data_IF_620195801830
#
_entry.id   IF_620195801830
#
_cell.length_a   1.000
_cell.length_b   1.000
_cell.length_c   1.000
_cell.angle_alpha   90.00
_cell.angle_beta   90.00
_cell.angle_gamma   90.00
#
_symmetry.space_group_name_H-M   'P 1'
#
loop_
_entity.id
_entity.type
_entity.pdbx_description
1 polymer ?
#
# COMPACT_ATOMS: atom_id res chain seq x y z
N UNK A 1 17.45 6.94 -1.56
CA UNK A 1 16.03 7.31 -2.28
C UNK A 1 16.13 8.60 -2.91
N UNK A 2 15.46 9.26 -1.69
CA UNK A 2 15.53 10.71 -2.02
C UNK A 2 16.13 11.66 -2.80
N UNK A 3 18.10 11.25 -2.70
CA UNK A 3 18.43 12.10 -4.21
C UNK A 3 18.36 11.63 -5.35
N UNK A 4 18.28 10.44 -5.37
CA UNK A 4 18.27 9.85 -6.72
C UNK A 4 16.31 10.29 -7.67
N UNK A 5 15.82 10.54 -6.62
CA UNK A 5 15.01 11.20 -7.19
C UNK A 5 14.55 12.20 -7.48
N UNK A 6 15.29 13.25 -6.52
CA UNK A 6 16.16 14.59 -7.11
C UNK A 6 16.69 15.20 -8.31
N UNK A 7 17.44 13.92 -8.99
CA UNK A 7 17.70 14.17 -10.37
C UNK A 7 19.11 14.29 -9.62
N UNK A 8 19.99 13.94 -8.65
CA UNK A 8 21.05 15.08 -7.45
C UNK A 8 22.37 13.79 -7.55
N UNK A 9 22.34 12.15 -7.85
CA UNK A 9 23.39 11.23 -8.31
C UNK A 9 23.08 10.31 -9.71
N UNK A 10 24.03 10.39 -9.99
CA UNK A 10 24.23 9.68 -11.05
C UNK A 10 23.60 8.61 -11.31
N UNK A 11 23.12 7.67 -12.44
CA UNK A 11 22.96 6.73 -12.46
C UNK A 11 23.89 5.74 -12.32
N UNK A 12 24.68 5.12 -12.14
CA UNK A 12 25.71 4.44 -11.85
C UNK A 12 26.02 4.14 -10.15
N UNK A 13 26.02 5.40 -10.06
CA UNK A 13 26.59 5.30 -8.75
C UNK A 13 25.22 4.83 -7.79
N UNK A 14 24.11 5.23 -8.42
CA UNK A 14 22.71 4.68 -7.77
C UNK A 14 22.65 2.88 -8.00
N UNK A 15 23.00 2.73 -8.95
CA UNK A 15 22.94 1.33 -9.43
C UNK A 15 24.35 0.70 -8.33
N UNK A 16 25.04 1.56 -8.16
CA UNK A 16 26.28 0.80 -7.11
C UNK A 16 26.02 0.57 -5.65
N UNK A 17 25.32 1.50 -5.44
CA UNK A 17 24.64 1.61 -3.85
C UNK A 17 23.89 0.12 -3.48
N UNK A 18 22.92 0.04 -5.10
CA UNK A 18 21.57 -0.82 -4.92
C UNK A 18 22.46 -2.31 -4.91
N UNK A 19 23.55 -2.36 -5.57
CA UNK A 19 24.00 -4.04 -5.50
C UNK A 19 24.96 -4.05 -4.35
N UNK A 20 25.15 -3.34 -3.53
CA UNK A 20 25.22 -2.92 -1.99
C UNK A 20 24.82 -3.44 -0.68
N UNK A 21 22.91 -2.82 -1.12
CA UNK A 21 22.21 -3.44 -0.10
C UNK A 21 22.50 -4.38 0.45
N UNK A 22 22.21 -4.27 1.86
CA UNK A 22 22.29 -5.69 2.43
C UNK A 22 21.07 -6.51 2.30
N UNK A 23 21.10 -8.30 2.26
CA UNK A 23 19.92 -8.57 2.26
C UNK A 23 19.60 -8.83 0.85
N UNK A 24 19.11 -10.22 0.17
CA UNK A 24 18.47 -10.58 -1.02
C UNK A 24 17.21 -10.05 -1.19
N UNK A 25 16.60 -9.91 -0.61
CA UNK A 25 15.12 -9.43 -0.57
C UNK A 25 15.01 -7.86 -0.83
N UNK A 26 15.63 -7.36 0.04
CA UNK A 26 15.68 -5.38 0.33
C UNK A 26 16.83 -5.07 -1.21
N UNK A 27 17.72 -5.57 -1.89
CA UNK A 27 18.69 -5.62 -2.82
C UNK A 27 17.52 -5.67 -4.01
N UNK A 28 16.71 -7.00 -4.37
CA UNK A 28 16.31 -7.41 -5.33
C UNK A 28 15.07 -6.07 -5.61
N UNK A 29 14.04 -5.54 -4.29
CA UNK A 29 13.36 -4.45 -4.26
C UNK A 29 14.22 -3.34 -4.87
N UNK A 30 15.40 -2.77 -4.32
CA UNK A 30 16.29 -1.71 -5.05
C UNK A 30 16.69 -1.71 -5.97
N UNK A 31 16.76 -2.63 -6.73
CA UNK A 31 17.12 -2.86 -8.14
C UNK A 31 16.41 -2.55 -9.07
N UNK A 32 14.94 -3.17 -8.68
CA UNK A 32 13.50 -3.07 -9.38
C UNK A 32 13.30 -1.33 -9.86
N UNK A 33 13.18 -0.76 -8.55
CA UNK A 33 13.19 0.57 -8.13
C UNK A 33 14.21 1.35 -8.86
N UNK A 34 15.61 1.22 -9.08
CA UNK A 34 16.55 1.76 -9.85
C UNK A 34 16.47 1.55 -11.68
N UNK A 35 15.91 0.42 -11.68
CA UNK A 35 15.64 0.22 -13.03
C UNK A 35 14.13 0.93 -13.83
N UNK A 36 13.15 0.72 -12.59
CA UNK A 36 12.73 1.65 -13.33
C UNK A 36 12.66 3.55 -12.98
N UNK A 37 13.46 3.77 -12.59
CA UNK A 37 13.96 4.95 -12.47
C UNK A 37 14.96 5.56 -13.89
N UNK A 38 15.64 4.62 -13.74
CA UNK A 38 16.45 4.86 -14.89
C UNK A 38 16.02 4.54 -16.48
N UNK A 39 14.41 4.01 -16.39
CA UNK A 39 13.86 4.05 -17.59
C UNK A 39 13.04 5.60 -17.58
N UNK A 40 12.53 5.65 -16.59
CA UNK A 40 11.57 6.81 -16.37
C UNK A 40 12.78 8.25 -16.89
N UNK A 41 14.15 7.86 -17.22
CA UNK A 41 15.52 9.00 -17.17
C UNK A 41 15.48 8.81 -18.81
N UNK A 42 14.73 7.76 -19.69
CA UNK A 42 15.64 7.61 -21.04
C UNK A 42 16.55 6.76 -20.95
N UNK A 43 17.25 6.11 -19.96
CA UNK A 43 18.35 5.25 -19.91
C UNK A 43 17.88 3.84 -20.02
N UNK A 44 17.58 3.17 -21.06
CA UNK A 44 17.04 2.54 -21.47
C UNK A 44 17.43 0.79 -21.75
N UNK A 45 18.81 0.96 -21.86
CA UNK A 45 20.13 -0.03 -21.83
C UNK A 45 20.38 -0.08 -20.39
N UNK A 46 20.68 0.40 -19.36
CA UNK A 46 20.92 0.20 -18.62
C UNK A 46 19.77 -0.25 -17.19
N UNK A 47 18.64 1.13 -18.02
CA UNK A 47 17.44 -0.02 -17.32
C UNK A 47 17.11 -1.76 -17.29
N UNK A 48 17.47 -1.79 -18.71
CA UNK A 48 17.26 -3.39 -19.10
C UNK A 48 18.19 -3.97 -18.49
N UNK A 49 19.39 -4.07 -18.16
CA UNK A 49 20.40 -4.63 -17.04
C UNK A 49 20.23 -5.07 -15.55
N UNK A 50 19.96 -3.78 -15.43
CA UNK A 50 19.45 -3.76 -13.80
C UNK A 50 18.36 -4.51 -13.42
N UNK A 51 17.29 -4.29 -14.46
CA UNK A 51 15.73 -5.00 -14.46
C UNK A 51 16.24 -6.65 -14.78
N UNK A 52 17.22 -7.06 -15.36
CA UNK A 52 17.73 -8.78 -15.76
C UNK A 52 18.32 -8.98 -14.70
N UNK A 53 19.12 -7.91 -14.08
CA UNK A 53 20.05 -8.48 -12.17
C UNK A 53 18.98 -8.81 -11.32
N UNK A 54 17.98 -7.57 -11.62
CA UNK A 54 16.95 -7.86 -10.16
C UNK A 54 15.90 -9.30 -10.46
N UNK A 55 16.25 -9.60 -11.71
CA UNK A 55 14.80 -10.44 -12.15
C UNK A 55 15.72 -12.13 -11.60
N UNK A 56 16.97 -12.21 -12.01
CA UNK A 56 17.90 -13.45 -11.69
C UNK A 56 17.78 -13.28 -10.04
N UNK A 57 17.95 -11.91 -9.18
CA UNK A 57 18.16 -12.26 -7.95
C UNK A 57 16.72 -12.37 -7.32
N UNK A 58 15.65 -12.43 -7.93
CA UNK A 58 14.21 -12.62 -7.88
C UNK A 58 14.38 -13.66 -7.95
N UNK A 59 14.35 -14.90 -8.35
CA UNK A 59 14.47 -16.06 -8.87
C UNK A 59 15.42 -16.81 -7.69
N UNK A 60 16.45 -16.10 -7.02
CA UNK A 60 16.96 -16.94 -5.60
C UNK A 60 15.96 -16.97 -4.50
N UNK A 61 14.85 -15.74 -4.67
CA UNK A 61 14.52 -16.15 -3.23
C UNK A 61 13.51 -17.24 -3.22
N UNK A 62 12.74 -17.06 -2.23
CA UNK A 62 12.16 -18.54 -1.72
C UNK A 62 10.57 -18.26 -1.43
N UNK A 63 9.34 -18.97 -1.68
CA UNK A 63 7.94 -18.82 -1.05
C UNK A 63 7.28 -17.14 -1.56
N UNK A 64 6.73 -16.29 -0.85
CA UNK A 64 6.53 -15.67 -1.02
C UNK A 64 7.18 -14.16 -1.48
N UNK A 65 8.25 -14.54 -1.12
CA UNK A 65 9.55 -13.46 -1.22
C UNK A 65 10.19 -13.42 -3.05
N UNK A 66 9.97 -14.69 -3.54
CA UNK A 66 10.32 -14.79 -4.98
C UNK A 66 8.55 -14.39 -5.64
N UNK A 67 7.44 -15.10 -5.42
CA UNK A 67 6.43 -14.72 -6.13
C UNK A 67 6.27 -13.20 -6.63
N UNK A 68 6.75 -12.64 -5.06
CA UNK A 68 6.43 -11.14 -4.61
C UNK A 68 7.79 -10.02 -6.00
N UNK A 69 8.40 -10.16 -5.88
CA UNK A 69 9.36 -10.12 -6.48
C UNK A 69 9.58 -9.85 -7.88
N UNK A 70 8.83 -11.47 -8.52
CA UNK A 70 8.40 -11.21 -10.11
C UNK A 70 7.43 -10.76 -10.29
N UNK A 71 6.41 -10.86 -9.43
CA UNK A 71 4.99 -10.05 -9.61
C UNK A 71 5.65 -8.19 -10.24
N UNK A 72 6.49 -8.09 -9.13
CA UNK A 72 7.11 -6.32 -9.06
C UNK A 72 7.74 -6.27 -10.54
N UNK A 73 8.64 -7.35 -10.92
CA UNK A 73 9.22 -6.88 -12.45
C UNK A 73 8.48 -7.21 -13.83
N UNK A 74 7.21 -7.98 -13.28
CA UNK A 74 6.32 -8.42 -15.03
C UNK A 74 5.89 -7.11 -15.64
N UNK A 75 5.65 -5.73 -15.16
CA UNK A 75 5.44 -4.59 -15.89
C UNK A 75 6.83 -4.11 -16.53
N UNK A 76 7.71 -4.15 -16.02
CA UNK A 76 9.07 -3.73 -16.51
C UNK A 76 9.83 -5.03 -17.57
N UNK A 77 9.34 -5.75 -17.45
CA UNK A 77 10.43 -7.11 -18.59
C UNK A 77 9.73 -6.77 -19.88
N UNK A 78 10.62 -7.02 -21.28
CA UNK A 78 10.14 -6.88 -22.87
C UNK A 78 8.76 -8.20 -22.60
N UNK A 79 7.94 -8.23 -24.06
CA UNK A 79 6.62 -8.62 -23.96
C UNK A 79 7.20 -10.33 -24.16
N UNK A 80 8.39 -10.80 -24.36
CA UNK A 80 8.82 -12.14 -24.55
C UNK A 80 9.16 -12.71 -23.25
N UNK A 81 9.80 -11.80 -22.05
CA UNK A 81 10.01 -12.40 -21.33
C UNK A 81 8.60 -12.45 -20.38
N UNK A 82 7.74 -11.11 -20.25
CA UNK A 82 6.55 -10.78 -19.73
C UNK A 82 5.60 -12.80 -19.45
N UNK A 83 5.84 -12.46 -20.56
CA UNK A 83 4.46 -14.51 -20.31
C UNK A 83 4.90 -15.20 -19.82
N UNK A 84 6.74 -15.54 -19.93
CA UNK A 84 7.11 -16.60 -19.20
C UNK A 84 7.63 -16.47 -17.57
N UNK A 85 8.15 -15.20 -17.49
CA UNK A 85 7.64 -14.71 -15.88
C UNK A 85 6.59 -14.34 -15.58
N UNK A 86 5.27 -14.34 -15.74
CA UNK A 86 3.90 -14.36 -15.18
C UNK A 86 3.48 -15.65 -14.93
N UNK A 87 4.10 -17.10 -16.04
CA UNK A 87 3.70 -18.01 -15.84
C UNK A 87 4.20 -18.96 -14.15
N UNK A 88 5.94 -17.83 -14.43
CA UNK A 88 6.56 -18.91 -13.47
C UNK A 88 6.07 -18.10 -11.78
N UNK A 89 5.43 -17.08 -12.00
CA UNK A 89 5.10 -16.02 -10.60
C UNK A 89 3.83 -16.85 -10.16
N UNK A 90 2.88 -17.44 -11.20
CA UNK A 90 1.51 -18.08 -10.68
C UNK A 90 1.91 -19.23 -10.14
N UNK A 91 2.68 -19.98 -11.20
CA UNK A 91 2.90 -21.72 -10.73
C UNK A 91 3.33 -22.02 -8.79
N UNK A 92 4.21 -20.65 -8.85
CA UNK A 92 4.76 -20.35 -7.04
C UNK A 92 3.80 -20.18 -6.32
N UNK A 93 2.44 -19.29 -6.84
CA UNK A 93 1.39 -18.81 -6.08
C UNK A 93 0.86 -20.28 -5.39
N UNK A 94 1.21 -21.74 -5.93
CA UNK A 94 0.12 -22.77 -5.78
C UNK A 94 1.00 -23.09 -4.83
N UNK A 95 1.91 -23.19 -4.05
CA UNK A 95 2.93 -23.66 -3.70
C UNK A 95 3.20 -22.88 -2.08
N UNK A 96 2.47 -21.70 -2.40
CA UNK A 96 2.77 -20.83 -0.38
C UNK A 96 1.28 -21.62 0.26
N UNK A 97 1.39 -21.84 1.73
CA UNK A 97 0.67 -22.46 2.59
C UNK A 97 -0.25 -21.55 3.04
N UNK A 98 0.03 -20.22 3.17
CA UNK A 98 -0.70 -19.16 3.59
C UNK A 98 -2.22 -18.27 2.55
N UNK A 99 -2.85 -18.44 2.81
CA UNK A 99 -4.89 -18.21 1.75
C UNK A 99 -4.56 -16.65 1.64
N UNK A 100 -3.19 -15.90 2.88
CA UNK A 100 -3.76 -14.75 2.78
C UNK A 100 -2.39 -14.26 1.71
N UNK A 101 -0.99 -14.80 1.53
CA UNK A 101 -0.17 -14.27 1.25
C UNK A 101 -0.82 -15.40 -0.52
N UNK A 102 -1.23 -16.38 -0.69
CA UNK A 102 -2.08 -16.77 -2.41
C UNK A 102 -2.88 -15.18 -2.90
N UNK A 103 -3.61 -14.99 -1.94
CA UNK A 103 -4.28 -13.98 -2.12
C UNK A 103 -4.02 -12.75 -2.82
N UNK A 104 -2.94 -12.04 -1.95
CA UNK A 104 -2.60 -10.83 -1.77
C UNK A 104 -1.64 -11.11 -3.34
N UNK A 105 -1.00 -12.74 -3.56
CA UNK A 105 0.09 -12.54 -4.39
C UNK A 105 -0.60 -12.35 -6.35
N UNK A 106 -1.92 -13.27 -6.54
CA UNK A 106 -2.94 -14.19 -7.57
C UNK A 106 -3.29 -12.22 -7.89
N UNK A 107 -3.97 -11.55 -7.26
CA UNK A 107 -4.67 -9.92 -6.78
C UNK A 107 -3.07 -9.14 -7.65
N UNK A 108 -1.47 -9.02 -7.14
CA UNK A 108 -0.51 -8.49 -7.72
C UNK A 108 -0.53 -9.16 -9.47
N UNK A 109 -0.77 -10.25 -9.76
CA UNK A 109 -0.65 -10.46 -11.21
C UNK A 109 -1.96 -10.39 -12.31
N UNK A 110 -3.01 -9.96 -11.50
CA UNK A 110 -4.35 -9.30 -11.85
C UNK A 110 -4.51 -8.37 -13.53
N UNK A 111 -3.41 -7.32 -13.17
CA UNK A 111 -3.04 -6.53 -14.41
C UNK A 111 -2.68 -6.95 -15.49
N UNK A 112 -2.13 -8.61 -15.27
CA UNK A 112 -1.12 -8.97 -16.69
C UNK A 112 -1.82 -9.99 -16.95
N UNK A 113 -3.44 -10.32 -16.82
CA UNK A 113 -3.95 -11.07 -17.27
C UNK A 113 -4.95 -10.57 -18.66
N UNK A 114 -4.58 -11.41 -19.41
CA UNK A 114 -5.77 -10.72 -20.57
C UNK A 114 -7.61 -11.25 -19.75
N UNK A 115 -8.31 -9.78 -20.33
CA UNK A 115 -10.00 -10.14 -19.75
C UNK A 115 -10.16 -11.75 -19.53
N UNK A 116 -10.63 -12.02 -20.70
CA UNK A 116 -10.37 -13.40 -20.18
C UNK A 116 -10.84 -14.21 -19.48
N UNK A 117 -9.44 -14.39 -18.82
CA UNK A 117 -8.73 -15.05 -17.46
C UNK A 117 -9.04 -14.33 -16.32
N UNK A 118 -8.97 -13.03 -16.51
CA UNK A 118 -8.86 -12.17 -15.17
C UNK A 118 -10.15 -12.37 -14.55
N UNK A 119 -11.43 -12.94 -14.61
CA UNK A 119 -12.79 -13.51 -14.57
C UNK A 119 -12.44 -14.76 -13.34
N UNK A 120 -12.08 -15.69 -13.74
CA UNK A 120 -11.99 -16.86 -13.47
C UNK A 120 -10.66 -16.69 -12.62
N UNK A 121 -10.27 -15.60 -12.35
CA UNK A 121 -8.81 -15.49 -11.48
C UNK A 121 -9.26 -14.80 -10.01
N UNK A 122 -10.06 -13.85 -10.60
CA UNK A 122 -11.00 -12.94 -9.70
C UNK A 122 -12.11 -13.67 -8.70
N UNK A 123 -12.71 -14.65 -9.05
CA UNK A 123 -13.29 -15.65 -8.68
C UNK A 123 -12.55 -16.63 -7.43
N UNK A 124 -11.89 -16.90 -7.95
CA UNK A 124 -10.53 -18.03 -7.27
C UNK A 124 -10.08 -17.02 -6.12
N UNK A 125 -9.94 -15.64 -6.50
CA UNK A 125 -9.37 -14.93 -5.26
C UNK A 125 -10.40 -14.46 -4.06
N UNK A 126 -11.49 -14.36 -4.83
CA UNK A 126 -12.48 -14.28 -4.04
C UNK A 126 -13.14 -15.73 -2.82
N UNK A 127 -12.85 -16.45 -3.56
CA UNK A 127 -13.12 -17.86 -2.61
C UNK A 127 -12.16 -17.91 -1.37
N UNK A 128 -10.58 -17.64 -2.14
CA UNK A 128 -9.69 -17.33 -0.76
C UNK A 128 -9.66 -16.69 -0.11
N UNK A 129 -10.15 -15.52 -0.36
CA UNK A 129 -10.63 -14.12 0.71
C UNK A 129 -11.74 -14.65 1.78
N UNK A 130 -12.81 -15.47 1.33
CA UNK A 130 -14.14 -15.97 1.79
C UNK A 130 -13.68 -17.18 2.83
N UNK A 131 -12.20 -17.85 2.79
CA UNK A 131 -11.79 -18.72 3.67
C UNK A 131 -10.97 -18.26 4.67
N UNK A 132 -10.94 -17.06 4.57
CA UNK A 132 -9.64 -15.84 5.65
C UNK A 132 -10.82 -15.70 6.87
N UNK A 133 -9.99 -16.81 7.62
CA UNK A 133 -10.85 -16.21 9.34
C UNK A 133 -10.28 -15.32 9.94
N UNK A 134 -9.27 -14.69 9.50
CA UNK A 134 -8.93 -13.53 10.32
C UNK A 134 -9.70 -12.29 9.42
N UNK A 135 -10.36 -11.51 10.71
CA UNK A 135 -10.96 -10.06 9.98
C UNK A 135 -10.21 -8.98 8.89
N UNK A 136 -8.74 -8.51 9.65
CA UNK A 136 -7.74 -7.65 9.15
C UNK A 136 -7.24 -8.42 7.80
N UNK A 137 -7.12 -9.74 7.32
CA UNK A 137 -6.45 -10.21 6.47
C UNK A 137 -7.53 -10.10 5.77
N UNK A 138 -8.89 -10.16 5.52
CA UNK A 138 -9.73 -10.36 4.55
C UNK A 138 -10.18 -9.27 4.05
N UNK A 139 -10.76 -8.07 4.94
CA UNK A 139 -10.92 -7.08 4.63
C UNK A 139 -9.91 -6.30 3.66
N UNK A 140 -8.23 -6.42 4.48
CA UNK A 140 -7.07 -5.88 3.56
C UNK A 140 -7.36 -6.53 2.04
N UNK A 141 -7.24 -8.05 1.82
CA UNK A 141 -7.76 -8.75 0.52
C UNK A 141 -8.49 -8.36 0.17
N UNK A 142 -9.77 -8.10 0.72
CA UNK A 142 -10.71 -7.44 -0.26
C UNK A 142 -10.63 -6.32 -0.70
N UNK A 143 -9.81 -5.36 -0.11
CA UNK A 143 -9.87 -4.03 -0.24
C UNK A 143 -8.68 -3.88 -1.62
N UNK A 144 -8.19 -4.73 -1.77
CA UNK A 144 -6.49 -5.00 -2.58
C UNK A 144 -7.57 -5.66 -4.35
N UNK A 145 -8.68 -6.36 -4.19
CA UNK A 145 -9.24 -6.61 -4.94
C UNK A 145 -10.39 -5.63 -5.72
N UNK A 146 -11.15 -5.09 -4.95
CA UNK A 146 -12.10 -3.84 -5.46
C UNK A 146 -11.58 -3.63 -6.94
N UNK A 147 -10.65 -2.67 -6.91
CA UNK A 147 -10.55 -2.48 -8.58
C UNK A 147 -10.56 -3.02 -9.42
N UNK A 148 -10.50 -4.62 -9.30
CA UNK A 148 -10.58 -5.95 -10.67
C UNK A 148 -11.95 -6.26 -10.69
N UNK A 149 -12.62 -5.63 -9.56
CA UNK A 149 -14.70 -6.25 -9.86
C UNK A 149 -15.24 -5.19 -10.96
N UNK A 150 -16.01 -6.32 -11.62
CA UNK A 150 -16.90 -5.51 -12.54
C UNK A 150 -17.34 -4.53 -11.33
N UNK A 151 -18.19 -3.30 -12.05
CA UNK A 151 -17.80 -1.67 -11.67
C UNK A 151 -19.15 -1.87 -10.91
N UNK A 152 -20.47 -2.70 -11.32
CA UNK A 152 -21.47 -3.18 -10.38
C UNK A 152 -21.30 -3.61 -9.18
N UNK A 153 -20.51 -4.16 -9.16
CA UNK A 153 -19.92 -5.42 -7.70
C UNK A 153 -19.18 -4.56 -6.75
N UNK A 154 -18.31 -3.38 -7.69
CA UNK A 154 -17.89 -2.54 -6.42
C UNK A 154 -18.12 -1.83 -4.99
N UNK A 155 -19.25 -1.21 -5.43
CA UNK A 155 -19.80 -0.88 -4.06
C UNK A 155 -19.96 -1.66 -2.89
N UNK A 156 -20.83 -2.85 -3.36
CA UNK A 156 -20.88 -3.77 -2.31
C UNK A 156 -19.76 -4.57 -2.07
N UNK A 157 -18.34 -5.12 -2.67
CA UNK A 157 -17.24 -4.99 -2.31
C UNK A 157 -16.65 -4.17 -1.18
N UNK A 158 -17.03 -3.08 -1.48
CA UNK A 158 -16.40 -1.70 -0.60
C UNK A 158 -17.19 -2.12 0.90
N UNK A 159 -18.62 -2.13 0.82
CA UNK A 159 -19.47 -1.78 1.93
C UNK A 159 -18.99 -3.35 2.89
N UNK A 160 -18.91 -4.53 2.30
CA UNK A 160 -18.22 -5.56 2.74
C UNK A 160 -17.06 -5.53 3.12
N UNK A 161 -16.09 -5.31 2.88
CA UNK A 161 -14.97 -4.63 3.32
C UNK A 161 -14.62 -4.42 4.34
N UNK A 162 -16.28 -3.15 4.42
CA UNK A 162 -15.70 -1.79 6.15
C UNK A 162 -16.44 -2.63 7.04
N UNK A 163 -17.71 -4.04 6.21
CA UNK A 163 -18.11 -4.55 7.67
C UNK A 163 -16.93 -5.54 8.18
N UNK A 164 -16.23 -6.28 6.95
CA UNK A 164 -15.54 -6.99 7.66
C UNK A 164 -14.03 -6.47 8.46
N UNK A 165 -14.63 -5.21 7.94
CA UNK A 165 -12.96 -3.94 8.95
C UNK A 165 -13.69 -3.96 10.40
N UNK A 166 -14.62 -3.51 10.56
CA UNK A 166 -15.29 -3.35 12.05
C UNK A 166 -15.77 -4.21 12.83
N UNK A 167 -15.53 -5.72 12.47
CA UNK A 167 -15.49 -6.71 13.66
C UNK A 167 -13.56 -7.46 13.67
N UNK A 168 -12.86 -6.22 13.42
CA UNK A 168 -11.16 -6.59 13.94
C UNK A 168 -11.47 -5.94 15.12
N UNK A 169 -11.39 -6.88 16.45
CA UNK A 169 -11.19 -6.95 17.71
C UNK A 169 -10.70 -5.24 18.04
N UNK A 170 -9.68 -5.22 17.41
CA UNK A 170 -8.80 -4.29 17.55
C UNK A 170 -9.06 -2.75 17.55
N UNK A 171 -9.91 -1.89 18.22
CA UNK A 171 -10.31 -0.56 17.91
C UNK A 171 -9.55 0.13 17.04
N UNK A 172 -8.57 0.31 17.22
CA UNK A 172 -7.51 1.46 16.19
C UNK A 172 -7.68 1.19 14.99
N UNK A 173 -6.71 -0.58 15.06
CA UNK A 173 -6.72 -1.68 13.45
C UNK A 173 -7.84 -1.41 12.80
N UNK A 174 -9.25 -1.66 13.74
CA UNK A 174 -9.96 -1.53 12.81
C UNK A 174 -10.53 -0.26 12.24
N UNK A 175 -10.28 0.99 12.89
CA UNK A 175 -10.40 2.45 12.14
C UNK A 175 -8.78 2.87 10.77
N UNK A 176 -8.17 2.14 11.49
CA UNK A 176 -7.32 2.27 10.56
C UNK A 176 -7.67 1.55 8.91
N UNK A 177 -8.11 0.11 9.22
CA UNK A 177 -8.37 -0.59 7.89
C UNK A 177 -9.81 -0.02 7.75
N UNK A 178 -10.92 0.17 7.90
CA UNK A 178 -11.57 1.52 7.23
C UNK A 178 -11.50 2.62 6.86
N UNK A 179 -10.01 3.58 7.50
CA UNK A 179 -9.58 4.88 6.87
C UNK A 179 -9.06 4.08 5.42
N UNK A 180 -8.07 2.94 5.34
CA UNK A 180 -7.55 2.55 3.96
C UNK A 180 -8.90 2.30 2.82
N UNK A 181 -10.02 1.98 3.10
CA UNK A 181 -10.87 2.05 2.61
C UNK A 181 -11.90 3.01 1.50
N UNK A 182 -11.56 4.02 2.41
CA UNK A 182 -12.35 5.81 2.01
C UNK A 182 -11.91 5.76 0.64
N UNK A 183 -10.61 5.55 0.13
CA UNK A 183 -10.30 5.66 -1.50
C UNK A 183 -11.01 5.19 -2.57
N UNK A 184 -12.34 3.88 -1.82
CA UNK A 184 -12.71 3.16 -2.93
C UNK A 184 -14.53 3.47 -2.84
N UNK A 185 -14.78 4.57 -1.39
CA UNK A 185 -15.70 4.77 -1.48
C UNK A 185 -16.44 6.17 -3.14
N UNK A 186 -17.59 6.11 -3.04
CA UNK A 186 -18.35 7.25 -3.73
C UNK A 186 -17.80 8.66 -3.50
N UNK A 187 -17.44 9.80 -4.56
CA UNK A 187 -16.93 11.14 -3.78
C UNK A 187 -17.71 11.57 -2.72
N UNK A 188 -18.94 11.71 -2.72
CA UNK A 188 -20.00 11.95 -2.01
C UNK A 188 -19.96 11.56 -0.29
N UNK A 189 -19.92 10.36 -0.17
CA UNK A 189 -19.77 9.76 0.75
C UNK A 189 -18.36 9.73 1.45
N UNK A 190 -16.92 9.59 0.73
CA UNK A 190 -15.91 10.06 1.17
C UNK A 190 -16.01 11.28 2.46
N UNK A 191 -16.50 12.32 2.39
CA UNK A 191 -16.32 13.69 3.35
C UNK A 191 -17.02 13.02 4.24
N UNK A 192 -17.86 12.48 4.58
CA UNK A 192 -18.49 11.82 5.56
C UNK A 192 -17.97 11.16 6.68
N UNK A 193 -17.25 10.45 5.60
CA UNK A 193 -16.32 8.74 5.85
C UNK A 193 -14.88 9.67 6.53
N UNK A 194 -14.42 10.61 5.99
CA UNK A 194 -13.57 11.38 6.85
C UNK A 194 -13.59 11.72 7.93
N UNK A 195 -14.77 12.55 8.16
CA UNK A 195 -15.48 13.08 9.05
C UNK A 195 -15.71 12.31 10.35
N UNK A 196 -16.03 10.83 10.04
CA UNK A 196 -15.82 9.67 11.03
C UNK A 196 -14.59 9.39 11.41
N UNK A 197 -13.69 9.09 10.66
CA UNK A 197 -12.06 8.84 11.08
C UNK A 197 -11.69 9.70 12.22
N UNK A 198 -12.02 11.17 11.55
CA UNK A 198 -11.06 12.07 12.61
C UNK A 198 -12.15 12.05 14.06
N UNK A 199 -13.12 12.12 13.94
CA UNK A 199 -14.33 12.14 15.31
C UNK A 199 -13.29 10.73 15.99
N UNK A 200 -13.88 9.86 15.62
CA UNK A 200 -13.47 8.35 15.80
C UNK A 200 -11.76 8.60 16.65
N UNK A 201 -10.71 8.82 15.81
CA UNK A 201 -9.40 9.43 16.50
C UNK A 201 -9.49 10.44 17.56
N UNK A 202 -10.29 11.18 17.51
CA UNK A 202 -10.45 12.21 18.67
C UNK A 202 -10.45 11.03 20.10
N UNK A 203 -11.81 10.34 19.85
CA UNK A 203 -12.43 9.54 21.09
C UNK A 203 -11.29 8.56 21.74
N UNK A 204 -10.89 7.90 21.05
CA UNK A 204 -9.72 6.93 21.36
C UNK A 204 -8.29 7.65 21.72
N UNK A 205 -8.19 8.62 21.43
CA UNK A 205 -7.28 9.59 22.46
C UNK A 205 -7.80 9.99 23.39
N UNK A 206 -8.54 10.15 23.95
CA UNK A 206 -9.48 10.40 24.85
C UNK A 206 -9.84 9.57 26.10
N UNK A 207 -10.17 8.43 25.60
CA UNK A 207 -10.22 7.30 26.23
C UNK A 207 -9.12 5.83 25.93
N UNK A 208 -8.11 6.27 26.53
CA UNK A 208 -7.04 5.30 26.63
C UNK A 208 -7.54 3.70 27.21
N UNK A 209 -8.29 3.81 28.25
CA UNK A 209 -8.64 2.66 29.01
C UNK A 209 -9.24 1.66 28.79
N UNK A 210 -9.49 1.61 27.39
CA UNK A 210 -10.60 0.32 26.32
C UNK A 210 -9.25 -0.38 25.49
N UNK A 211 -8.22 0.39 25.13
CA UNK A 211 -7.22 -0.18 24.39
C UNK A 211 -6.46 -0.62 25.26
N UNK A 212 -6.41 -2.24 25.52
CA UNK A 212 -5.12 -2.76 26.54
C UNK A 212 -3.73 -3.12 25.61
N UNK A 213 -3.54 -2.27 24.68
CA UNK A 213 -2.22 -2.11 24.26
C UNK A 213 -2.25 -0.40 23.49
N UNK A 214 -2.52 0.70 24.40
CA UNK A 214 -2.63 2.20 24.28
C UNK A 214 -1.10 2.41 23.14
N UNK A 215 0.09 1.94 23.36
CA UNK A 215 1.07 1.99 22.24
C UNK A 215 1.16 1.27 20.42
N UNK A 216 0.18 0.93 20.43
CA UNK A 216 -0.65 0.19 19.04
C UNK A 216 -2.07 1.03 18.81
N UNK A 217 -2.67 1.34 19.69
CA UNK A 217 -3.50 2.55 19.39
C UNK A 217 -3.14 4.17 18.44
N UNK A 218 -2.05 4.47 19.17
CA UNK A 218 -1.46 5.31 18.06
C UNK A 218 -1.17 5.51 17.62
N UNK A 219 -0.08 4.15 17.28
CA UNK A 219 0.37 3.55 15.58
C UNK A 219 -0.82 3.98 14.81
N UNK A 220 -1.88 3.06 15.15
CA UNK A 220 -3.09 2.91 13.77
C UNK A 220 -3.32 4.37 13.77
N UNK A 221 -3.98 5.35 15.13
CA UNK A 221 -4.52 6.37 14.75
C UNK A 221 -3.59 7.69 13.67
N UNK A 222 -2.11 7.48 13.69
CA UNK A 222 -1.21 8.12 12.99
C UNK A 222 -1.65 7.42 11.30
N UNK A 223 -1.63 6.15 11.30
CA UNK A 223 -1.86 5.42 10.31
C UNK A 223 -3.29 6.08 9.48
N UNK A 224 -3.94 5.93 10.18
CA UNK A 224 -5.34 6.21 9.82
C UNK A 224 -5.79 8.17 9.27
N UNK A 225 -4.83 8.96 10.10
CA UNK A 225 -4.71 10.25 9.79
C UNK A 225 -3.79 10.48 8.43
N UNK A 226 -2.67 9.54 8.56
CA UNK A 226 -2.15 9.58 7.25
C UNK A 226 -2.51 9.33 5.62
N UNK A 227 -4.06 7.73 5.92
CA UNK A 227 -4.50 7.20 5.07
C UNK A 227 -5.69 8.06 4.53
N UNK A 228 -6.25 9.49 5.28
CA UNK A 228 -7.25 10.27 5.32
C UNK A 228 -6.76 11.36 4.34
N UNK A 229 -5.65 11.60 4.65
CA UNK A 229 -4.61 12.96 4.31
C UNK A 229 -5.40 13.07 2.86
N UNK A 230 -5.05 12.18 1.90
CA UNK A 230 -5.23 13.05 0.29
C UNK A 230 -7.12 13.27 0.33
N UNK A 231 -7.74 13.01 1.06
CA UNK A 231 -9.31 13.41 1.08
C UNK A 231 -9.71 14.62 1.67
N UNK A 232 -8.98 14.73 2.43
CA UNK A 232 -9.20 16.31 3.23
C UNK A 232 -10.11 17.64 2.35
N UNK A 233 -10.90 17.53 2.50
CA UNK A 233 -11.40 18.89 2.00
C UNK A 233 -11.27 20.08 3.25
N UNK A 234 -11.18 21.67 2.31
CA UNK A 234 -10.20 22.61 3.09
C UNK A 234 -10.90 22.59 4.77
N UNK A 235 -11.92 22.53 4.92
CA UNK A 235 -13.13 22.75 6.05
C UNK A 235 -12.35 21.73 7.25
N UNK A 236 -12.43 20.77 6.66
CA UNK A 236 -11.82 19.23 7.74
C UNK A 236 -10.53 19.37 7.94
N UNK A 237 -9.67 20.24 7.24
CA UNK A 237 -7.87 20.23 7.33
C UNK A 237 -7.89 20.30 8.96
N UNK A 238 -8.66 21.52 9.31
CA UNK A 238 -8.60 22.22 10.46
C UNK A 238 -8.54 21.26 11.84
N UNK A 239 -9.48 20.12 11.18
CA UNK A 239 -10.06 19.00 12.13
C UNK A 239 -8.67 18.36 12.32
N UNK A 240 -8.12 17.70 11.52
CA UNK A 240 -7.17 16.79 10.68
C UNK A 240 -5.79 17.08 11.39
N UNK A 241 -5.18 19.16 11.51
CA UNK A 241 -4.59 19.88 12.49
C UNK A 241 -4.49 18.92 13.52
N UNK A 242 -5.85 19.60 14.85
CA UNK A 242 -5.73 19.88 16.00
C UNK A 242 -5.99 18.00 16.27
N UNK A 243 -6.37 17.20 15.30
CA UNK A 243 -6.47 15.88 15.70
C UNK A 243 -5.03 15.27 15.63
N UNK A 244 -4.21 15.55 14.80
CA UNK A 244 -2.40 15.62 14.44
C UNK A 244 -1.67 15.52 16.15
N UNK A 245 -2.48 17.30 16.53
CA UNK A 245 -1.97 17.99 17.79
C UNK A 245 -2.02 17.32 18.98
N UNK A 246 -3.03 16.03 18.70
CA UNK A 246 -3.28 15.35 20.11
C UNK A 246 -2.75 14.38 20.28
N UNK A 247 -1.88 13.97 18.95
CA UNK A 247 -0.83 12.67 19.53
C UNK A 247 0.03 12.40 20.22
N UNK A 248 0.14 11.90 20.91
CA UNK A 248 1.28 12.22 22.58
C UNK A 248 2.63 11.68 21.75
N UNK A 249 2.96 11.65 20.79
CA UNK A 249 4.40 11.35 20.29
C UNK A 249 4.76 12.28 19.79
N UNK A 250 5.78 12.84 20.32
CA UNK A 250 6.39 13.78 19.27
C UNK A 250 6.77 13.61 17.93
N UNK A 251 7.23 12.28 17.36
CA UNK A 251 7.36 11.95 16.01
C UNK A 251 6.41 11.40 15.23
N UNK A 252 5.33 10.92 16.42
CA UNK A 252 4.30 10.89 15.23
C UNK A 252 3.43 12.18 15.00
N UNK A 253 3.43 12.93 15.88
CA UNK A 253 3.16 14.10 15.47
C UNK A 253 3.76 14.71 14.50
N UNK A 254 4.68 14.85 14.77
CA UNK A 254 5.78 15.71 12.81
C UNK A 254 5.65 14.67 11.57
N UNK A 255 5.35 13.14 11.85
CA UNK A 255 5.27 12.45 11.01
C UNK A 255 4.04 12.84 10.39
N UNK A 256 2.70 12.75 11.04
CA UNK A 256 1.33 12.81 10.32
C UNK A 256 1.32 14.49 9.84
N UNK A 257 1.87 15.66 10.15
CA UNK A 257 1.79 17.07 10.17
C UNK A 257 2.59 17.37 8.83
N UNK A 258 3.45 16.50 8.98
CA UNK A 258 4.78 16.54 7.35
C UNK A 258 3.78 15.66 6.72
N UNK A 259 2.65 14.85 6.39
CA UNK A 259 1.83 13.96 5.50
C UNK A 259 1.10 14.97 5.24
N UNK A 260 -0.02 15.53 5.80
CA UNK A 260 -1.20 16.47 5.94
C UNK A 260 0.09 17.92 5.08
N UNK A 261 0.87 17.99 5.61
CA UNK A 261 1.32 19.48 4.46
C UNK A 261 1.60 19.34 3.20
N UNK A 262 2.03 17.75 3.06
CA UNK A 262 2.06 17.14 1.67
C UNK A 262 1.14 17.69 0.81
N UNK A 263 -0.59 17.72 1.12
CA UNK A 263 -1.33 17.63 0.38
C UNK A 263 -2.25 19.21 0.01
N UNK A 264 -1.25 20.09 0.83
CA UNK A 264 -1.83 21.55 0.99
C UNK A 264 -1.02 22.45 0.20
N UNK A 265 -1.25 23.30 -0.08
CA UNK A 265 -0.78 24.72 -0.83
C UNK A 265 0.51 25.22 -0.34
N UNK A 266 1.77 25.37 -0.86
CA UNK A 266 3.02 25.92 -0.44
C UNK A 266 3.13 27.04 1.16
N UNK A 267 2.30 27.42 0.41
CA UNK A 267 2.02 28.31 1.91
C UNK A 267 1.30 28.34 3.27
N UNK A 268 0.77 27.23 3.06
CA UNK A 268 -0.13 26.40 4.08
C UNK A 268 0.76 25.30 4.81
N UNK A 269 1.25 24.55 3.75
CA UNK A 269 2.48 23.50 4.25
C UNK A 269 3.84 24.54 4.56
N UNK A 270 4.05 25.76 5.05
CA UNK A 270 4.97 26.27 5.37
C UNK A 270 4.42 26.70 6.46
N UNK A 271 3.51 27.41 6.96
CA UNK A 271 2.99 27.95 7.91
C UNK A 271 3.06 26.19 8.91
N UNK A 272 2.34 25.08 8.30
CA UNK A 272 2.29 23.74 9.31
C UNK A 272 3.64 23.73 9.86
N UNK A 273 4.60 23.20 8.75
CA UNK A 273 5.39 23.32 9.36
C UNK A 273 6.36 23.56 9.97
N UNK A 274 6.27 24.75 10.22
CA UNK A 274 7.12 26.10 11.53
C UNK A 274 6.04 25.80 12.83
N UNK A 275 5.47 25.12 12.97
CA UNK A 275 5.10 24.87 14.14
C UNK A 275 4.74 23.06 14.53
N UNK A 276 6.24 22.89 14.07
CA UNK A 276 6.20 21.16 14.23
C UNK A 276 7.57 21.26 15.51
#
# INVERSE_FOLDING_TARGET
MARVQAGIEEPAVAVFYARQVPGIVQRTNTLVQIGVLLRKRGEESSAREVLAEALELARQLNGKNRSRALAMLIPHLPPNQRQNVLGEALSLVHELDNYYDKARALISLLPYRPTSQRERLVQHVSDLIEGLGNPYRRSRALAALIPYLPTDQQPSAVEDAIETAAKIPDAARSLYTRAVLIQHLPLDRRRSAVAEVLRAIQDLEEDPGNNRHIHYAQRYSLHALAAVAPFLSPDLLEEAIITARRLRRAHRRAYVLAELARHLPLDRSCRLLSTC
#
